data_IF_025388854744
#
_entry.id   IF_025388854744
#
_cell.length_a   1.000
_cell.length_b   1.000
_cell.length_c   1.000
_cell.angle_alpha   90.00
_cell.angle_beta   90.00
_cell.angle_gamma   90.00
#
_symmetry.space_group_name_H-M   'P 1'
#
loop_
_entity.id
_entity.type
_entity.pdbx_description
1 polymer ?
#
# COMPACT_ATOMS: atom_id res chain seq x y z
N UNK A 1 -4.43 0.85 -8.83
CA UNK A 1 -2.99 1.74 -9.49
C UNK A 1 -3.76 2.88 -10.42
N UNK A 2 -4.72 2.74 -11.18
CA UNK A 2 -5.70 3.68 -11.66
C UNK A 2 -6.32 4.78 -10.84
N UNK A 3 -7.01 4.66 -9.75
CA UNK A 3 -7.75 5.14 -9.10
C UNK A 3 -6.64 5.87 -8.07
N UNK A 4 -5.42 5.34 -7.54
CA UNK A 4 -4.36 6.16 -7.24
C UNK A 4 -4.13 7.43 -7.69
N UNK A 5 -4.48 8.05 -8.36
CA UNK A 5 -3.76 9.17 -9.44
C UNK A 5 -5.29 10.44 -9.15
N UNK A 6 -6.36 10.05 -8.61
CA UNK A 6 -7.77 11.04 -8.78
C UNK A 6 -8.00 11.13 -7.83
N UNK A 7 -8.08 10.27 -6.35
CA UNK A 7 -8.65 10.48 -5.05
C UNK A 7 -7.46 9.96 -4.05
N UNK A 8 -7.16 10.90 -3.06
CA UNK A 8 -6.21 10.83 -2.06
C UNK A 8 -6.72 10.63 -1.03
N UNK A 9 -8.02 9.79 -1.20
CA UNK A 9 -8.57 9.28 0.24
C UNK A 9 -8.21 7.83 -0.03
N UNK A 10 -7.15 7.17 0.42
CA UNK A 10 -7.17 5.56 0.79
C UNK A 10 -8.11 4.89 1.75
N UNK A 11 -8.53 5.62 2.61
CA UNK A 11 -10.42 5.40 3.14
C UNK A 11 -11.26 5.38 2.46
N UNK A 12 -11.45 6.42 1.72
CA UNK A 12 -12.73 6.33 0.63
C UNK A 12 -12.53 4.99 -0.35
N UNK A 13 -11.41 4.66 -0.96
CA UNK A 13 -11.17 3.72 -2.09
C UNK A 13 -11.09 2.51 -0.95
N UNK A 14 -10.59 2.15 -0.15
CA UNK A 14 -11.22 1.02 1.14
C UNK A 14 -12.69 0.55 1.59
N UNK A 15 -13.18 1.77 1.32
CA UNK A 15 -14.44 1.57 1.79
C UNK A 15 -15.08 0.70 0.91
N UNK A 16 -15.32 1.20 -0.50
CA UNK A 16 -15.65 0.29 -1.70
C UNK A 16 -15.19 -1.17 -1.84
N UNK A 17 -13.84 -1.14 -1.92
CA UNK A 17 -12.75 -2.00 -2.55
C UNK A 17 -12.65 -3.30 -1.29
N UNK A 18 -13.11 -3.09 -0.16
CA UNK A 18 -12.66 -3.61 1.25
C UNK A 18 -13.72 -4.80 1.22
N UNK A 19 -15.45 -4.91 0.86
CA UNK A 19 -15.99 -5.86 0.42
C UNK A 19 -15.10 -7.44 -0.25
N UNK A 20 -14.74 -6.59 -1.24
CA UNK A 20 -13.93 -7.26 -2.34
C UNK A 20 -12.99 -7.93 -2.00
N UNK A 21 -12.48 -7.77 -1.46
CA UNK A 21 -11.11 -7.81 -1.13
C UNK A 21 -11.33 -8.92 -0.03
N UNK A 22 -11.88 -8.77 1.08
CA UNK A 22 -12.34 -9.40 2.38
C UNK A 22 -13.19 -10.59 1.73
N UNK A 23 -13.77 -11.05 1.14
CA UNK A 23 -14.56 -11.72 0.20
C UNK A 23 -13.44 -12.80 -0.50
N UNK A 24 -12.76 -12.02 -1.21
CA UNK A 24 -11.38 -12.68 -1.82
C UNK A 24 -11.06 -13.60 -1.23
N UNK A 25 -10.40 -13.13 0.39
CA UNK A 25 -9.42 -13.76 0.91
C UNK A 25 -10.43 -14.53 1.96
N UNK A 26 -11.42 -14.79 1.88
CA UNK A 26 -12.00 -15.53 2.63
C UNK A 26 -11.91 -16.93 1.89
N UNK A 27 -12.45 -16.57 0.77
CA UNK A 27 -12.07 -17.52 -0.57
C UNK A 27 -11.03 -18.23 -0.38
N UNK A 28 -9.76 -17.68 -0.33
CA UNK A 28 -8.62 -18.32 -0.06
C UNK A 28 -7.98 -18.73 0.90
N UNK A 29 -8.71 -18.66 1.98
CA UNK A 29 -8.55 -18.66 3.43
C UNK A 29 -6.83 -18.12 3.65
N UNK A 30 -7.45 -16.88 3.56
CA UNK A 30 -5.88 -16.15 3.71
C UNK A 30 -6.95 -15.17 5.25
N UNK A 31 -5.73 -14.95 6.13
CA UNK A 31 -5.66 -14.27 7.11
C UNK A 31 -6.56 -13.07 6.92
N UNK A 32 -7.62 -12.61 7.42
CA UNK A 32 -7.98 -11.15 7.21
C UNK A 32 -7.53 -10.23 7.63
N UNK A 33 -7.04 -9.80 9.07
CA UNK A 33 -6.33 -9.46 9.61
C UNK A 33 -4.76 -8.91 9.12
N UNK A 34 -4.56 -9.65 8.26
CA UNK A 34 -2.98 -9.64 7.49
C UNK A 34 -3.55 -9.43 6.04
N UNK A 35 -4.66 -9.34 5.36
CA UNK A 35 -5.14 -9.21 4.02
C UNK A 35 -5.47 -7.34 4.17
N UNK A 36 -5.79 -7.19 5.32
CA UNK A 36 -6.11 -5.60 5.20
C UNK A 36 -4.68 -4.79 5.64
N UNK A 37 -3.81 -5.60 6.02
CA UNK A 37 -2.44 -5.03 6.19
C UNK A 37 -1.04 -4.84 4.74
N UNK A 38 -1.54 -5.93 4.52
CA UNK A 38 -1.17 -5.80 2.71
C UNK A 38 -1.80 -4.76 1.67
N UNK A 39 -3.25 -4.94 2.08
CA UNK A 39 -3.97 -3.42 1.14
C UNK A 39 -3.40 -2.46 1.76
N UNK A 40 -3.40 -1.90 3.02
CA UNK A 40 -2.41 -0.86 3.49
C UNK A 40 -0.97 -0.53 2.85
N UNK A 41 0.23 -1.55 2.64
CA UNK A 41 1.21 -1.36 2.02
C UNK A 41 0.93 -1.25 0.67
N UNK A 42 0.24 -2.01 -0.06
CA UNK A 42 -0.01 -1.80 -1.64
C UNK A 42 -0.52 -0.22 -1.52
N UNK A 43 -2.01 0.35 -0.77
CA UNK A 43 -1.81 1.66 -1.13
C UNK A 43 -0.61 3.10 -0.82
N UNK A 44 0.11 2.73 0.24
CA UNK A 44 1.78 3.56 0.26
C UNK A 44 2.34 3.45 -0.58
N UNK A 45 2.45 2.36 -1.56
CA UNK A 45 3.47 1.90 -2.65
C UNK A 45 3.21 3.72 -4.01
N UNK A 46 1.71 3.93 -4.29
CA UNK A 46 1.30 5.09 -5.29
C UNK A 46 2.46 6.07 -4.30
N UNK A 47 2.29 6.45 -2.85
CA UNK A 47 2.83 7.58 -2.28
C UNK A 47 4.19 8.01 -2.29
N UNK A 48 5.18 6.53 -2.68
CA UNK A 48 6.39 6.89 -2.90
C UNK A 48 6.90 7.21 -4.48
N UNK A 49 5.80 7.53 -5.32
CA UNK A 49 6.28 7.22 -6.64
C UNK A 49 5.00 8.79 -6.84
N UNK A 50 4.59 9.31 -6.24
CA UNK A 50 3.59 10.41 -6.37
C UNK A 50 4.16 10.97 -5.23
N UNK A 51 5.45 11.88 -4.39
CA UNK A 51 6.12 12.77 -3.21
C UNK A 51 5.18 14.33 -3.36
N UNK A 52 3.90 14.10 -3.33
CA UNK A 52 3.00 15.10 -3.61
C UNK A 52 3.23 15.53 -1.91
N UNK A 53 3.14 14.90 -1.28
CA UNK A 53 3.32 15.56 0.30
C UNK A 53 4.57 15.97 0.54
N UNK A 54 5.82 15.95 -0.09
CA UNK A 54 7.14 16.15 0.07
C UNK A 54 7.06 17.62 -0.58
N UNK A 55 5.96 17.85 -1.26
CA UNK A 55 6.42 19.49 -2.07
C UNK A 55 6.88 20.38 -1.08
N UNK A 56 6.19 20.42 0.43
CA UNK A 56 6.68 21.97 1.23
C UNK A 56 8.32 21.34 1.61
N UNK A 57 8.30 20.27 1.57
CA UNK A 57 9.98 20.27 2.35
C UNK A 57 10.91 20.57 0.93
N UNK A 58 10.97 20.34 0.12
CA UNK A 58 11.39 20.91 -1.48
C UNK A 58 11.57 22.38 -1.46
N UNK A 59 10.52 23.43 -1.34
CA UNK A 59 10.65 24.44 -0.69
C UNK A 59 11.43 24.95 0.21
N UNK A 60 11.47 24.27 1.21
CA UNK A 60 12.86 24.76 2.25
C UNK A 60 13.71 24.45 2.35
N UNK A 61 14.25 23.23 1.60
CA UNK A 61 15.65 22.20 0.87
C UNK A 61 16.09 23.00 -0.26
N UNK A 62 14.99 24.48 -0.97
CA UNK A 62 15.79 24.62 -2.52
C UNK A 62 16.30 23.18 -3.23
N UNK A 63 15.89 22.03 -3.19
CA UNK A 63 15.86 21.03 -4.34
C UNK A 63 15.28 21.06 -5.10
N UNK A 64 15.60 20.62 -6.32
CA UNK A 64 14.63 20.02 -7.34
C UNK A 64 14.50 19.02 -7.31
N UNK A 65 12.79 19.18 -7.47
CA UNK A 65 12.17 17.78 -7.21
C UNK A 65 12.29 17.02 -8.23
N UNK A 66 12.83 16.83 -9.08
CA UNK A 66 13.32 15.65 -9.83
C UNK A 66 14.62 14.79 -9.29
N UNK A 67 14.82 15.49 -8.50
CA UNK A 67 16.42 14.89 -7.47
C UNK A 67 15.76 13.69 -6.54
N UNK A 68 14.67 14.51 -5.70
CA UNK A 68 13.48 13.67 -4.61
C UNK A 68 12.82 12.72 -5.45
N UNK A 69 12.18 12.98 -6.99
CA UNK A 69 11.48 11.64 -7.41
C UNK A 69 12.71 10.79 -7.75
N UNK A 70 13.63 10.74 -8.25
CA UNK A 70 14.79 10.11 -8.50
C UNK A 70 14.93 9.37 -7.45
N UNK A 71 15.06 9.69 -6.10
CA UNK A 71 15.33 8.74 -4.95
C UNK A 71 14.48 7.90 -4.68
N UNK A 72 13.22 8.62 -4.34
CA UNK A 72 12.02 8.05 -3.74
C UNK A 72 11.95 6.65 -5.29
N UNK A 73 12.02 7.20 -6.17
CA UNK A 73 11.95 6.25 -7.42
C UNK A 73 12.81 4.76 -7.25
N UNK A 74 14.14 5.38 -6.83
CA UNK A 74 15.27 3.92 -6.66
C UNK A 74 14.84 3.50 -5.27
N UNK A 75 14.16 3.95 -4.79
CA UNK A 75 14.05 3.15 -2.90
C UNK A 75 12.55 2.54 -3.43
N UNK A 76 11.36 2.61 -4.37
CA UNK A 76 10.52 1.89 -4.13
C UNK A 76 11.09 1.09 -5.53
N UNK A 77 12.13 0.76 -6.62
CA UNK A 77 12.33 -0.03 -6.82
C UNK A 77 12.73 -1.17 -6.17
N UNK A 78 13.78 -0.71 -5.40
CA UNK A 78 14.18 -1.50 -4.19
C UNK A 78 13.21 -1.95 -3.04
N UNK A 79 12.51 -1.34 -2.78
CA UNK A 79 11.64 -1.81 -1.05
C UNK A 79 10.18 -2.83 -1.92
N UNK A 80 9.99 -2.34 -3.61
CA UNK A 80 8.45 -3.07 -3.76
C UNK A 80 8.73 -4.59 -4.01
N UNK A 81 9.89 -5.00 -4.24
CA UNK A 81 10.41 -6.81 -4.68
C UNK A 81 10.48 -6.86 -2.97
N UNK A 82 10.92 -6.30 -2.41
CA UNK A 82 11.75 -7.12 -0.29
C UNK A 82 10.07 -7.01 -0.20
N UNK A 83 9.04 -5.94 -0.17
CA UNK A 83 7.97 -5.92 0.66
C UNK A 83 7.23 -6.81 0.18
N UNK A 84 6.78 -7.03 -1.00
CA UNK A 84 6.11 -7.77 -1.87
C UNK A 84 6.37 -9.24 -1.09
N UNK A 85 8.04 -9.79 -1.10
CA UNK A 85 8.80 -10.92 -0.59
C UNK A 85 8.12 -11.42 0.99
N UNK A 86 8.34 -10.35 1.30
CA UNK A 86 7.98 -10.08 2.88
C UNK A 86 6.88 -10.61 2.90
N UNK A 87 5.65 -9.70 2.47
CA UNK A 87 4.17 -9.68 2.68
C UNK A 87 3.62 -11.04 2.41
N UNK A 88 4.42 -11.87 1.18
CA UNK A 88 4.15 -12.98 0.48
C UNK A 88 4.60 -14.38 2.11
N UNK A 89 5.73 -14.27 2.54
CA UNK A 89 5.95 -15.09 3.24
C UNK A 89 5.64 -15.27 4.76
N UNK A 90 5.14 -13.99 4.90
CA UNK A 90 4.85 -13.83 6.44
C UNK A 90 3.22 -14.04 6.15
N UNK A 91 2.40 -14.08 4.66
CA UNK A 91 1.27 -14.50 4.78
C UNK A 91 1.06 -16.04 4.75
N UNK A 92 2.49 -16.93 4.58
CA UNK A 92 2.07 -18.32 4.93
C UNK A 92 2.26 -18.61 6.03
N UNK A 93 2.29 -17.41 7.32
CA UNK A 93 2.90 -17.95 8.45
C UNK A 93 1.65 -17.67 9.42
N UNK A 94 0.51 -16.79 8.83
CA UNK A 94 -0.72 -16.61 9.64
C UNK A 94 -1.76 -17.26 9.54
N UNK A 95 -2.60 -18.18 10.26
CA UNK A 95 -3.70 -18.61 10.04
C UNK A 95 -4.85 -18.36 9.89
N UNK A 96 -5.69 -18.73 8.83
CA UNK A 96 -6.73 -18.62 8.94
C UNK A 96 -8.08 -18.32 10.09
N UNK A 97 -8.29 -17.11 10.73
CA UNK A 97 -9.27 -17.02 12.14
C UNK A 97 -10.54 -16.39 10.90
N UNK A 98 -11.10 -17.05 11.72
CA UNK A 98 -13.35 -16.89 10.68
C UNK A 98 -13.44 -15.23 11.09
N UNK A 99 -14.02 -14.67 10.25
CA UNK A 99 -14.59 -13.51 10.89
C UNK A 99 -15.20 -14.10 12.06
N UNK A 100 -15.73 -13.08 13.20
CA UNK A 100 -16.02 -13.22 14.48
C UNK A 100 -17.40 -11.98 13.97
N UNK A 101 -18.49 -12.25 13.97
CA UNK A 101 -19.57 -11.34 13.32
C UNK A 101 -20.15 -11.44 15.30
N UNK A 102 -20.16 -9.86 15.65
CA UNK A 102 -21.08 -9.70 16.52
C UNK A 102 -22.37 -9.93 16.23
#
# INVERSE_FOLDING_TARGET
>A
MILGIFVPSGGGKWLVEAPYVMQAATVVQMNLGWTVQIYNVAEALPNLVNPFFMLPLLAVLKLRARDLVGFTFIHFIFHLPIVLFLVWILGTTFSFIPPHIP
#
